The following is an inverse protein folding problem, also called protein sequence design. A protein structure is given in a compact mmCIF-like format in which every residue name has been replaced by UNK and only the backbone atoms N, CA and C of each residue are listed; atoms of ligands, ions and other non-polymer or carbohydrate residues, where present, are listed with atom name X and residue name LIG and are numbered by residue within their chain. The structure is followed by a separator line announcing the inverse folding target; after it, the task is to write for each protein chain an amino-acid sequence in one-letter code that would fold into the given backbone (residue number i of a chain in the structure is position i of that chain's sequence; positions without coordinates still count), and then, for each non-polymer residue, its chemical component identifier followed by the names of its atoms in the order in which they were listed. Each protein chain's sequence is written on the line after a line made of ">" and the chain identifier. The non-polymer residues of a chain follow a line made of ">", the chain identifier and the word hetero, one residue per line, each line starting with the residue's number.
data_IF_612914797033
#
_entry.id   IF_612914797033
#
_cell.length_a   1.000
_cell.length_b   1.000
_cell.length_c   1.000
_cell.angle_alpha   90.00
_cell.angle_beta   90.00
_cell.angle_gamma   90.00
#
_symmetry.space_group_name_H-M   'P 1'
#
loop_
_entity.id
_entity.type
_entity.pdbx_description
1 polymer ?
#
# COMPACT_ATOMS: atom_id res chain seq x y z
N UNK A 1 29.16 17.82 16.60
CA UNK A 1 27.18 17.30 15.61
C UNK A 1 27.52 15.89 15.36
N UNK A 2 26.65 15.28 16.25
CA UNK A 2 26.69 13.60 15.41
C UNK A 2 25.46 13.73 14.69
N UNK A 3 25.76 13.41 13.26
CA UNK A 3 25.01 13.24 12.34
C UNK A 3 23.86 11.35 13.04
N UNK A 4 22.90 12.00 12.84
CA UNK A 4 22.23 10.74 13.41
C UNK A 4 21.83 9.82 11.43
N UNK A 5 22.97 8.85 11.38
CA UNK A 5 22.83 8.22 10.08
C UNK A 5 21.54 6.98 10.27
N UNK A 6 20.52 7.68 9.90
CA UNK A 6 19.03 6.91 9.34
C UNK A 6 19.08 5.85 9.02
N UNK A 7 19.72 5.17 8.38
CA UNK A 7 20.23 3.82 7.48
C UNK A 7 20.09 2.64 8.83
N UNK A 8 20.18 2.91 9.77
CA UNK A 8 19.99 1.55 10.65
C UNK A 8 19.29 1.52 11.73
N UNK A 9 17.95 2.23 11.51
CA UNK A 9 16.78 2.49 12.42
C UNK A 9 15.76 1.32 11.79
N UNK A 10 16.01 -0.03 12.05
CA UNK A 10 15.20 -1.33 11.43
C UNK A 10 13.69 -0.61 12.65
N UNK A 11 13.02 0.09 11.97
CA UNK A 11 12.06 -0.25 12.58
C UNK A 11 10.59 -1.54 12.49
N UNK A 12 10.49 -1.71 13.52
CA UNK A 12 9.62 -3.12 13.81
C UNK A 12 7.85 -2.44 13.79
N UNK A 13 7.37 -3.48 12.88
CA UNK A 13 6.36 -3.31 12.21
C UNK A 13 4.86 -3.50 13.85
N UNK A 14 5.38 -4.28 14.55
CA UNK A 14 4.90 -4.81 15.90
C UNK A 14 5.69 -4.61 16.77
N UNK A 15 4.93 -3.68 18.31
CA UNK A 15 5.67 -3.67 19.90
C UNK A 15 3.85 -3.73 20.41
N UNK A 16 4.47 -4.59 20.99
CA UNK A 16 3.13 -5.10 22.17
C UNK A 16 1.81 -5.68 21.20
N UNK A 17 1.08 -5.03 21.13
CA UNK A 17 -0.57 -4.61 20.77
C UNK A 17 -0.43 -3.67 19.57
N UNK A 18 0.53 -2.91 19.76
CA UNK A 18 0.60 -1.82 18.89
C UNK A 18 1.34 -1.60 17.73
N UNK A 19 1.53 -1.59 16.25
CA UNK A 19 1.34 -1.33 14.78
C UNK A 19 1.74 -0.16 14.15
N UNK A 20 2.99 -0.11 13.81
CA UNK A 20 3.52 0.82 12.90
C UNK A 20 2.79 0.82 11.78
N UNK A 21 2.50 2.57 11.87
CA UNK A 21 2.08 3.23 10.48
C UNK A 21 3.32 4.05 9.74
N UNK A 22 4.22 3.63 8.56
CA UNK A 22 5.25 4.28 8.26
C UNK A 22 4.94 5.86 7.50
N UNK A 23 3.39 5.85 7.33
CA UNK A 23 3.22 6.96 6.94
C UNK A 23 2.98 8.45 7.85
N UNK A 24 2.29 7.79 9.01
CA UNK A 24 2.15 9.00 10.45
C UNK A 24 3.39 8.88 11.28
N UNK A 25 4.16 7.45 11.03
CA UNK A 25 5.25 7.04 11.76
C UNK A 25 4.68 6.51 13.48
N UNK A 26 3.79 6.16 13.78
CA UNK A 26 2.96 5.93 14.79
C UNK A 26 3.08 4.74 14.79
N UNK A 27 2.80 4.19 16.55
CA UNK A 27 2.44 3.33 16.36
C UNK A 27 0.51 2.56 17.41
N UNK A 28 0.17 2.18 16.68
CA UNK A 28 -1.47 2.38 16.71
C UNK A 28 -1.64 0.99 16.80
N UNK A 29 -2.81 1.20 17.86
CA UNK A 29 -3.94 -0.37 18.10
C UNK A 29 -4.48 -0.84 16.60
N UNK A 30 -4.94 -1.72 16.38
CA UNK A 30 -5.48 -2.83 15.41
C UNK A 30 -6.49 -2.69 14.62
N UNK A 31 -7.21 -2.03 15.41
CA UNK A 31 -8.64 -1.77 14.94
C UNK A 31 -8.67 -0.29 13.74
N UNK A 32 -7.45 0.66 13.98
CA UNK A 32 -6.54 1.69 12.87
C UNK A 32 -6.45 1.25 11.95
N UNK A 33 -5.91 0.12 11.37
CA UNK A 33 -5.54 -0.92 10.28
C UNK A 33 -7.28 -1.29 10.08
N UNK A 34 -6.63 -1.80 8.48
CA UNK A 34 -7.76 -2.53 7.32
C UNK A 34 -7.35 -4.03 7.80
N UNK A 35 -8.00 -5.13 7.59
CA UNK A 35 -7.68 -6.33 7.97
C UNK A 35 -7.45 -6.43 6.13
N UNK A 36 -6.24 -6.99 6.17
CA UNK A 36 -5.42 -7.73 5.33
C UNK A 36 -4.63 -9.19 5.19
N UNK A 37 -5.81 -10.28 4.50
CA UNK A 37 -5.20 -11.82 4.92
C UNK A 37 -4.14 -12.27 4.05
N UNK A 38 -3.52 -10.99 3.31
CA UNK A 38 -1.94 -11.38 2.63
C UNK A 38 -0.67 -10.39 3.66
N UNK A 39 -1.27 -9.99 4.90
CA UNK A 39 0.25 -9.66 5.57
C UNK A 39 0.22 -10.60 6.85
N UNK A 40 1.50 -10.79 7.06
CA UNK A 40 2.16 -11.42 8.05
C UNK A 40 0.93 -11.34 9.45
N UNK A 41 0.76 -10.11 9.85
CA UNK A 41 0.09 -9.24 11.20
C UNK A 41 -1.83 -9.20 11.26
N UNK A 42 -2.10 -10.14 9.68
CA UNK A 42 -3.79 -9.68 9.42
C UNK A 42 -4.04 -8.39 9.08
N UNK A 43 -3.34 -7.52 8.82
CA UNK A 43 -3.72 -5.82 9.28
C UNK A 43 -2.66 -5.30 7.59
N UNK A 44 -3.08 -4.20 7.10
CA UNK A 44 -2.53 -3.46 6.40
C UNK A 44 -1.26 -2.94 6.61
N UNK A 45 -0.47 -2.17 5.77
CA UNK A 45 0.84 -1.39 6.25
C UNK A 45 0.60 0.10 6.89
N UNK A 46 -0.58 0.34 5.96
CA UNK A 46 -0.87 2.08 6.71
C UNK A 46 -2.47 1.87 7.65
N UNK A 47 -2.53 2.60 8.18
CA UNK A 47 -3.63 3.26 9.26
C UNK A 47 -4.66 3.82 8.06
N UNK A 48 -5.88 3.91 8.76
CA UNK A 48 -7.19 3.78 7.77
C UNK A 48 -7.12 5.14 7.50
N UNK A 49 -6.66 6.02 8.37
CA UNK A 49 -6.54 7.99 7.79
C UNK A 49 -5.54 7.54 7.02
N UNK A 50 -4.13 7.49 7.29
CA UNK A 50 -3.43 7.47 6.03
C UNK A 50 -3.60 6.56 4.67
N UNK A 51 -4.43 5.66 4.89
CA UNK A 51 -5.15 5.32 3.43
C UNK A 51 -6.06 5.80 2.73
N UNK A 52 -6.99 6.28 3.49
CA UNK A 52 -7.52 7.35 3.13
C UNK A 52 -7.34 9.07 1.90
N UNK A 53 -6.30 8.93 2.87
CA UNK A 53 -5.52 10.05 2.27
C UNK A 53 -4.72 9.97 1.05
N UNK A 54 -4.18 8.73 0.90
CA UNK A 54 -3.42 7.60 0.28
C UNK A 54 -4.50 7.01 -1.12
N UNK A 55 -5.82 6.93 -1.02
CA UNK A 55 -6.51 6.81 -1.99
C UNK A 55 -7.18 8.11 -2.59
N UNK A 56 -7.01 8.54 -2.16
CA UNK A 56 -7.59 10.12 -2.67
C UNK A 56 -6.58 10.63 -3.23
N UNK A 57 -5.27 10.95 -3.19
CA UNK A 57 -3.92 10.88 -3.96
C UNK A 57 -4.03 10.35 -4.90
N UNK A 58 -3.93 9.08 -5.19
CA UNK A 58 -4.17 8.20 -6.36
C UNK A 58 -5.13 8.59 -7.62
N UNK A 59 -6.39 8.98 -6.74
CA UNK A 59 -7.95 9.56 -7.45
C UNK A 59 -7.31 10.49 -8.48
N UNK A 60 -6.97 11.43 -7.45
CA UNK A 60 -6.42 12.90 -8.09
C UNK A 60 -4.95 12.79 -9.08
N UNK A 61 -4.47 11.91 -8.98
CA UNK A 61 -3.24 11.56 -10.20
C UNK A 61 -3.79 11.03 -10.92
N UNK A 62 -4.78 10.04 -11.06
CA UNK A 62 -5.25 9.34 -12.66
C UNK A 62 -6.43 10.61 -13.37
N UNK A 63 -6.97 11.40 -12.37
CA UNK A 63 -8.17 12.41 -12.74
C UNK A 63 -6.69 13.10 -13.39
N UNK A 64 -5.91 13.72 -12.98
CA UNK A 64 -4.74 14.91 -13.98
C UNK A 64 -3.86 14.38 -14.88
N UNK A 65 -3.65 12.89 -14.89
CA UNK A 65 -3.04 12.24 -16.00
C UNK A 65 -4.16 12.02 -17.40
N UNK A 66 -5.43 11.93 -16.80
CA UNK A 66 -6.44 12.16 -18.13
C UNK A 66 -6.16 13.49 -18.29
N UNK A 67 -6.46 14.65 -17.43
CA UNK A 67 -6.40 15.68 -18.46
C UNK A 67 -4.94 15.89 -19.01
N UNK A 68 -3.88 15.32 -18.59
CA UNK A 68 -2.34 15.81 -19.26
C UNK A 68 -2.61 14.78 -20.30
N UNK A 69 -3.24 14.10 -20.88
CA UNK A 69 -3.42 12.88 -21.62
C UNK A 69 -2.42 11.70 -21.93
N UNK A 70 -2.18 11.70 -20.71
CA UNK A 70 -1.02 11.28 -19.83
C UNK A 70 -1.77 9.58 -19.92
N UNK A 71 -1.35 8.59 -21.38
CA UNK A 71 -1.39 7.51 -21.69
C UNK A 71 -1.01 6.56 -20.71
N UNK A 72 -1.95 5.63 -20.47
CA UNK A 72 -1.40 4.38 -19.37
C UNK A 72 -0.75 3.39 -20.61
N UNK A 73 0.29 2.98 -20.46
CA UNK A 73 1.21 1.66 -21.08
C UNK A 73 0.39 0.65 -20.99
N UNK A 74 0.52 0.06 -22.00
CA UNK A 74 0.06 -1.73 -22.53
C UNK A 74 0.00 -2.25 -21.24
N UNK A 75 1.50 -2.57 -20.89
CA UNK A 75 1.90 -3.51 -19.61
C UNK A 75 0.98 -2.75 -18.30
N UNK A 76 0.59 -1.72 -18.04
CA UNK A 76 0.35 -0.91 -17.21
C UNK A 76 -1.66 -1.31 -17.08
N UNK A 77 -2.15 -1.14 -18.40
CA UNK A 77 -3.78 -2.00 -18.35
C UNK A 77 -3.44 -3.48 -18.18
N UNK A 78 -2.45 -4.17 -18.94
CA UNK A 78 -2.21 -5.67 -18.74
C UNK A 78 -2.37 -5.88 -17.66
N UNK A 79 -1.74 -5.39 -16.58
CA UNK A 79 -1.57 -5.70 -14.93
C UNK A 79 -2.96 -5.81 -14.65
N UNK A 80 -3.91 -5.03 -14.72
CA UNK A 80 -4.82 -4.88 -14.45
C UNK A 80 -5.99 -5.79 -14.93
N UNK A 81 -5.72 -6.17 -16.32
CA UNK A 81 -7.30 -6.91 -16.71
C UNK A 81 -6.77 -8.30 -16.63
N UNK A 82 -5.30 -8.72 -16.17
CA UNK A 82 -5.37 -10.29 -16.24
C UNK A 82 -4.72 -10.94 -14.42
N UNK A 83 -5.24 -11.51 -14.30
CA UNK A 83 -4.50 -12.11 -12.63
C UNK A 83 -3.91 -13.50 -13.19
N UNK A 84 -2.55 -13.58 -12.14
CA UNK A 84 -2.41 -15.32 -12.36
C UNK A 84 -3.03 -15.76 -10.87
N UNK A 85 -3.26 -16.89 -11.01
CA UNK A 85 -4.21 -17.49 -9.86
C UNK A 85 -3.17 -17.77 -8.98
N UNK A 86 -3.18 -17.59 -7.69
CA UNK A 86 -1.74 -18.02 -7.23
C UNK A 86 -2.60 -19.22 -6.58
N UNK A 87 -3.06 -20.33 -7.20
CA UNK A 87 -3.81 -21.59 -6.51
C UNK A 87 -3.18 -22.68 -8.47
N UNK A 88 -3.52 -22.51 -9.24
CA UNK A 88 -3.57 -23.04 -10.36
C UNK A 88 -2.21 -22.69 -11.54
N UNK A 89 -1.96 -21.21 -11.35
CA UNK A 89 -0.67 -20.70 -11.94
C UNK A 89 -1.07 -20.17 -13.24
N UNK A 90 -2.54 -20.29 -13.68
CA UNK A 90 -3.25 -19.87 -14.84
C UNK A 90 -3.74 -18.08 -14.68
N UNK A 91 -3.12 -17.58 -15.52
CA UNK A 91 -3.08 -16.16 -15.79
C UNK A 91 -4.66 -15.72 -16.60
N UNK A 92 -5.92 -15.30 -15.72
CA UNK A 92 -7.61 -15.09 -15.86
C UNK A 92 -7.76 -13.60 -16.31
N UNK A 93 -9.04 -13.36 -17.09
CA UNK A 93 -9.50 -11.72 -16.93
C UNK A 93 -9.91 -11.93 -15.56
N UNK A 94 -10.04 -10.70 -15.01
CA UNK A 94 -10.50 -10.19 -13.67
C UNK A 94 -11.93 -9.42 -13.98
N UNK A 95 -12.01 -9.62 -15.19
CA UNK A 95 -13.61 -9.52 -15.67
C UNK A 95 -14.92 -10.41 -15.46
#
# INVERSE_FOLDING_TARGET
>A
MKELNLKSLWIEKKKGDLYYCPKCREYLEKDKFHNSKASKYGITSYCKSCDKIRRRIEFEKRALAEVLGVQRTKEEVNRDKFKKCNKCGETKSIE
#
